data_IF_921514140119
#
_entry.id   IF_921514140119
#
_cell.length_a   1.000
_cell.length_b   1.000
_cell.length_c   1.000
_cell.angle_alpha   90.00
_cell.angle_beta   90.00
_cell.angle_gamma   90.00
#
_symmetry.space_group_name_H-M   'P 1'
#
loop_
_entity.id
_entity.type
_entity.pdbx_description
1 polymer ?
#
# COMPACT_ATOMS: atom_id res chain seq x y z
N UNK A 1 12.77 -6.50 -5.99
CA UNK A 1 12.37 -5.40 -6.97
C UNK A 1 13.63 -4.65 -8.21
N UNK A 2 14.86 -4.82 -7.32
CA UNK A 2 16.48 -4.18 -8.24
C UNK A 2 16.17 -5.99 -9.51
N UNK A 3 16.11 -6.96 -9.17
CA UNK A 3 16.16 -8.08 -10.21
C UNK A 3 15.27 -7.68 -11.41
N UNK A 4 13.71 -7.38 -11.11
CA UNK A 4 12.72 -7.05 -12.18
C UNK A 4 13.24 -5.95 -13.02
N UNK A 5 13.81 -4.64 -12.40
CA UNK A 5 13.96 -3.16 -12.62
C UNK A 5 15.64 -3.74 -14.06
N UNK A 6 16.62 -4.89 -13.26
CA UNK A 6 17.43 -5.40 -14.39
C UNK A 6 16.91 -6.10 -15.91
N UNK A 7 15.82 -6.44 -15.24
CA UNK A 7 15.13 -7.75 -16.26
C UNK A 7 14.25 -6.44 -17.18
N UNK A 8 13.90 -5.62 -16.95
CA UNK A 8 13.45 -4.43 -17.92
C UNK A 8 13.90 -3.55 -18.55
N UNK A 9 15.59 -3.81 -18.12
CA UNK A 9 15.98 -2.33 -18.93
C UNK A 9 16.34 -2.34 -20.32
N UNK A 10 16.79 -3.63 -20.92
CA UNK A 10 16.78 -3.77 -22.36
C UNK A 10 15.35 -3.52 -23.53
N UNK A 11 14.23 -3.95 -22.35
CA UNK A 11 12.61 -3.75 -23.07
C UNK A 11 12.11 -1.89 -23.15
N UNK A 12 12.49 -1.08 -22.07
CA UNK A 12 12.25 0.47 -21.97
C UNK A 12 13.81 1.07 -21.83
N UNK A 13 13.95 1.23 -23.01
CA UNK A 13 15.65 1.84 -22.99
C UNK A 13 15.87 3.14 -23.08
N UNK A 14 13.98 4.23 -23.00
CA UNK A 14 14.16 5.85 -22.36
C UNK A 14 14.34 5.62 -20.86
N UNK A 15 14.26 4.50 -20.20
CA UNK A 15 14.44 4.80 -18.67
C UNK A 15 13.24 4.31 -18.29
N UNK A 16 13.04 3.44 -17.13
CA UNK A 16 11.42 2.73 -15.99
C UNK A 16 11.72 4.46 -14.76
N UNK A 17 10.26 5.18 -15.02
CA UNK A 17 10.24 5.67 -14.25
C UNK A 17 9.49 5.06 -13.01
N UNK A 18 10.29 4.98 -11.65
CA UNK A 18 10.14 4.72 -10.26
C UNK A 18 9.20 5.77 -9.15
N UNK A 19 8.17 5.91 -9.20
CA UNK A 19 7.35 6.24 -8.55
C UNK A 19 8.00 6.44 -7.15
N UNK A 20 8.29 7.31 -6.03
CA UNK A 20 8.38 7.06 -4.46
C UNK A 20 8.07 8.09 -4.17
N UNK A 21 7.32 7.60 -2.62
CA UNK A 21 6.89 8.64 -2.02
C UNK A 21 8.24 9.86 -1.13
N UNK A 22 7.67 10.26 -0.36
CA UNK A 22 8.78 11.28 0.82
C UNK A 22 9.41 10.21 1.30
N UNK A 23 10.73 10.46 1.69
CA UNK A 23 11.04 9.93 2.76
C UNK A 23 11.68 8.24 2.50
N UNK A 24 11.65 7.76 1.22
CA UNK A 24 11.85 5.95 0.55
C UNK A 24 12.95 5.53 0.60
N UNK A 25 13.78 6.71 0.84
CA UNK A 25 15.07 6.02 1.25
C UNK A 25 15.62 6.39 2.28
N UNK A 26 15.13 6.84 3.45
CA UNK A 26 15.67 6.73 4.41
C UNK A 26 15.36 5.57 5.51
N UNK A 27 16.25 5.37 6.02
CA UNK A 27 16.86 3.63 6.88
C UNK A 27 15.70 3.79 7.98
N UNK A 28 14.90 2.49 7.53
CA UNK A 28 13.81 2.34 8.34
C UNK A 28 14.07 1.21 9.53
N UNK A 29 13.60 1.17 10.24
CA UNK A 29 14.23 0.09 11.87
C UNK A 29 12.79 -0.66 12.34
N UNK A 30 12.91 -1.40 12.76
CA UNK A 30 11.99 -2.19 13.65
C UNK A 30 12.27 -2.30 15.33
N UNK A 31 12.09 -2.00 16.12
CA UNK A 31 12.22 -1.86 17.37
C UNK A 31 11.68 -2.97 17.85
N UNK A 32 12.61 -4.68 18.02
CA UNK A 32 12.22 -5.85 19.22
C UNK A 32 12.44 -5.49 20.78
N UNK A 33 11.81 -6.17 21.30
CA UNK A 33 12.24 -6.56 22.50
C UNK A 33 13.59 -7.04 22.79
N UNK A 34 14.76 -7.54 21.91
CA UNK A 34 15.60 -7.88 22.08
C UNK A 34 16.83 -7.12 20.88
N UNK A 35 16.36 -6.34 19.88
CA UNK A 35 17.19 -5.56 18.75
C UNK A 35 16.21 -4.95 18.37
N UNK A 36 16.88 -3.68 17.63
CA UNK A 36 16.81 -3.22 16.72
C UNK A 36 17.27 -3.69 15.55
N UNK A 37 16.17 -3.72 14.84
CA UNK A 37 16.84 -4.41 12.82
C UNK A 37 16.17 -3.55 12.20
N UNK A 38 16.98 -3.63 11.04
CA UNK A 38 17.26 -2.30 9.86
C UNK A 38 16.28 -2.91 8.97
N UNK A 39 15.44 -2.21 8.27
CA UNK A 39 14.52 -2.57 7.42
C UNK A 39 15.37 -2.21 5.61
N UNK A 40 16.24 -2.67 5.37
CA UNK A 40 16.78 -2.07 4.31
C UNK A 40 16.28 -2.51 2.65
N UNK A 41 14.91 -1.79 2.65
CA UNK A 41 14.16 -1.95 1.24
C UNK A 41 14.50 -1.22 0.17
N UNK A 42 15.00 -0.30 0.57
CA UNK A 42 15.22 0.42 -1.02
C UNK A 42 16.12 1.46 -0.62
N UNK A 43 17.65 1.25 -1.35
CA UNK A 43 18.63 1.94 -1.26
C UNK A 43 19.07 2.73 -2.68
N UNK A 44 18.80 3.60 -2.72
CA UNK A 44 19.18 4.57 -3.77
C UNK A 44 20.50 4.68 -4.60
N UNK A 45 21.54 4.55 -3.96
CA UNK A 45 22.62 3.74 -4.52
C UNK A 45 22.76 2.65 -5.70
N UNK A 46 21.80 1.87 -5.00
CA UNK A 46 21.52 0.58 -5.78
C UNK A 46 20.89 1.02 -7.12
N UNK A 47 19.52 1.82 -7.15
CA UNK A 47 18.85 2.21 -7.76
C UNK A 47 19.40 2.88 -8.86
N UNK A 48 20.43 3.85 -8.55
CA UNK A 48 20.98 4.63 -9.60
C UNK A 48 21.75 3.64 -10.29
N UNK A 49 22.79 2.87 -9.91
CA UNK A 49 23.58 1.86 -10.41
C UNK A 49 23.02 1.27 -11.56
N UNK A 50 21.56 0.89 -11.71
CA UNK A 50 21.22 0.17 -12.67
C UNK A 50 20.96 1.18 -14.28
N UNK A 51 20.91 2.84 -14.09
CA UNK A 51 21.37 3.61 -15.13
C UNK A 51 20.04 4.34 -16.18
N UNK A 52 18.72 3.02 -15.88
CA UNK A 52 17.65 2.85 -16.88
C UNK A 52 16.60 3.29 -15.72
N UNK A 53 16.79 3.75 -14.44
CA UNK A 53 15.52 4.11 -13.90
C UNK A 53 15.79 5.32 -13.55
N UNK A 54 14.41 5.91 -13.67
CA UNK A 54 14.16 7.88 -13.29
C UNK A 54 13.60 7.57 -11.99
N UNK A 55 13.90 7.92 -10.91
CA UNK A 55 13.36 8.42 -9.44
C UNK A 55 12.50 9.76 -9.90
N UNK A 56 11.43 9.25 -9.44
CA UNK A 56 10.18 10.52 -9.45
C UNK A 56 9.64 10.46 -8.27
N UNK A 57 9.83 11.24 -7.30
CA UNK A 57 9.41 11.76 -6.10
C UNK A 57 8.26 12.26 -6.17
N UNK A 58 7.11 11.69 -5.77
CA UNK A 58 5.62 12.17 -5.63
C UNK A 58 4.82 12.90 -3.93
N UNK A 59 4.64 13.55 -3.87
CA UNK A 59 3.61 13.76 -2.94
C UNK A 59 2.49 13.94 -3.09
N UNK A 60 2.01 14.74 -3.80
CA UNK A 60 0.60 14.77 -4.31
C UNK A 60 0.08 13.50 -5.60
N UNK A 61 -1.61 13.05 -5.43
CA UNK A 61 -1.46 11.74 -6.25
C UNK A 61 -1.15 12.57 -8.08
N UNK A 62 -0.54 11.89 -8.43
CA UNK A 62 0.01 11.54 -9.80
C UNK A 62 -0.56 10.17 -11.08
N UNK A 63 -0.99 11.02 -12.14
CA UNK A 63 -1.69 9.56 -13.02
C UNK A 63 -0.47 9.29 -13.72
N UNK A 64 -0.33 7.98 -13.46
CA UNK A 64 0.82 6.95 -13.96
C UNK A 64 0.66 6.92 -15.80
N UNK A 65 -0.66 6.27 -16.44
CA UNK A 65 -1.45 6.45 -17.09
C UNK A 65 -3.07 6.79 -16.87
N UNK A 66 -3.49 7.18 -17.96
CA UNK A 66 -5.02 7.21 -17.98
C UNK A 66 -5.77 6.07 -17.33
N UNK A 67 -6.53 6.59 -16.01
CA UNK A 67 -7.08 5.74 -15.52
C UNK A 67 -6.19 4.79 -14.21
N UNK A 68 -5.10 4.93 -14.34
CA UNK A 68 -4.58 4.76 -12.76
C UNK A 68 -3.26 5.33 -12.66
N UNK A 69 -3.72 5.60 -11.41
CA UNK A 69 -2.87 6.96 -10.71
C UNK A 69 -2.09 6.37 -9.41
N UNK A 70 -1.18 6.74 -8.55
CA UNK A 70 -0.09 6.73 -7.48
C UNK A 70 -1.47 7.91 -6.52
N UNK A 71 -1.62 7.16 -5.44
CA UNK A 71 -2.25 7.92 -4.43
C UNK A 71 -1.71 9.77 -3.94
N UNK A 72 -0.11 9.44 -4.39
CA UNK A 72 0.37 10.17 -3.32
C UNK A 72 0.61 9.90 -1.87
N UNK A 73 0.95 10.81 -1.08
CA UNK A 73 0.54 10.96 0.24
C UNK A 73 -0.60 10.65 0.84
N UNK A 74 -1.23 9.39 1.70
CA UNK A 74 -2.19 9.30 1.99
C UNK A 74 -2.85 9.94 2.79
N UNK A 75 -4.10 10.31 2.78
CA UNK A 75 -4.67 11.13 4.27
C UNK A 75 -5.10 10.13 5.22
N UNK A 76 -5.10 10.70 6.85
CA UNK A 76 -5.35 10.04 7.61
C UNK A 76 -6.74 10.55 8.31
N UNK A 77 -7.74 9.69 7.98
CA UNK A 77 -8.91 10.06 8.48
C UNK A 77 -9.86 9.10 9.54
N UNK A 78 -9.04 8.24 10.05
CA UNK A 78 -9.12 7.23 10.87
C UNK A 78 -8.62 7.57 12.17
N UNK A 79 -9.04 6.79 13.22
CA UNK A 79 -8.68 7.04 14.54
C UNK A 79 -7.95 6.26 15.09
N UNK A 80 -8.22 4.89 14.65
CA UNK A 80 -8.26 3.41 14.77
C UNK A 80 -6.92 2.97 14.40
N UNK A 81 -6.95 3.44 12.67
CA UNK A 81 -5.59 2.80 11.91
C UNK A 81 -4.31 3.65 12.54
N UNK A 82 -4.06 3.02 13.29
CA UNK A 82 -2.28 3.67 14.19
C UNK A 82 -1.39 2.75 13.69
N UNK A 83 -0.27 3.37 13.62
CA UNK A 83 1.39 2.33 13.30
C UNK A 83 1.50 2.22 14.73
N UNK A 84 1.77 1.55 14.41
CA UNK A 84 2.80 0.79 16.13
C UNK A 84 4.17 1.29 16.29
N UNK A 85 4.13 1.65 17.15
CA UNK A 85 5.22 2.14 17.87
C UNK A 85 6.96 1.84 17.54
N UNK A 86 6.45 1.03 17.52
CA UNK A 86 8.38 -0.09 17.18
C UNK A 86 8.55 -0.12 15.83
N UNK A 87 7.97 0.94 15.05
CA UNK A 87 8.69 1.20 13.59
C UNK A 87 9.05 2.50 13.27
N UNK A 88 10.42 2.63 13.92
CA UNK A 88 11.27 3.88 13.16
C UNK A 88 12.12 4.22 12.23
N UNK A 89 11.95 5.92 11.91
CA UNK A 89 12.87 5.58 10.44
C UNK A 89 14.26 6.69 11.20
N UNK A 90 15.37 6.83 10.75
CA UNK A 90 16.48 7.33 10.84
C UNK A 90 16.51 8.45 10.25
N UNK A 91 16.07 9.93 10.82
CA UNK A 91 16.88 11.04 10.28
C UNK A 91 18.22 11.96 10.87
N UNK A 92 18.97 12.08 10.01
CA UNK A 92 20.12 12.18 10.25
C UNK A 92 21.08 11.44 11.75
N UNK A 93 21.00 11.76 13.16
CA UNK A 93 21.79 11.48 13.92
C UNK A 93 20.39 10.48 15.18
N UNK A 94 19.24 11.07 14.89
CA UNK A 94 18.18 10.98 15.55
C UNK A 94 17.07 9.69 15.00
N UNK A 95 16.40 8.74 15.58
CA UNK A 95 15.40 7.82 15.36
C UNK A 95 14.39 7.92 15.80
N UNK A 96 13.03 8.09 15.18
CA UNK A 96 12.06 8.68 15.41
C UNK A 96 10.85 7.87 15.23
N UNK A 97 9.71 8.17 15.83
CA UNK A 97 8.70 7.02 15.51
C UNK A 97 8.20 6.99 13.87
N UNK A 98 8.34 6.40 13.08
CA UNK A 98 8.07 6.29 11.48
C UNK A 98 6.47 6.49 11.21
N UNK A 99 6.21 7.49 10.52
CA UNK A 99 4.85 7.74 10.18
C UNK A 99 4.33 7.52 8.93
N UNK A 100 5.09 6.92 8.18
CA UNK A 100 5.31 6.21 6.65
C UNK A 100 4.56 7.23 6.02
N UNK A 101 4.82 8.49 6.16
CA UNK A 101 4.93 9.49 5.24
C UNK A 101 4.73 9.69 3.91
N UNK A 102 5.12 9.15 3.25
CA UNK A 102 5.83 8.10 1.54
C UNK A 102 5.04 6.99 1.00
N UNK A 103 3.92 6.36 1.92
CA UNK A 103 3.42 5.22 1.69
C UNK A 103 2.53 5.32 1.05
N UNK A 104 2.16 4.72 -0.27
CA UNK A 104 1.24 5.30 -1.31
C UNK A 104 0.91 4.19 -1.68
N UNK A 105 -0.34 3.91 -2.55
CA UNK A 105 -1.43 3.00 -2.83
C UNK A 105 -1.26 3.52 -4.90
N UNK A 106 -1.63 2.35 -5.33
CA UNK A 106 -2.01 2.30 -7.14
C UNK A 106 -3.70 2.82 -6.58
N UNK A 107 -4.25 3.26 -7.28
CA UNK A 107 -5.40 3.54 -7.40
C UNK A 107 -6.02 3.66 -8.82
N UNK A 108 -6.92 2.70 -9.30
CA UNK A 108 -7.28 2.02 -10.88
C UNK A 108 -8.87 2.44 -10.95
N UNK A 109 -9.44 3.21 -12.08
CA UNK A 109 -10.76 3.28 -11.93
C UNK A 109 -11.28 3.04 -13.39
N UNK A 110 -11.56 1.89 -12.93
CA UNK A 110 -12.34 1.22 -14.52
C UNK A 110 -13.73 1.29 -14.96
N UNK A 111 -13.56 2.08 -15.80
CA UNK A 111 -14.84 2.66 -16.39
C UNK A 111 -16.22 1.63 -16.41
N UNK A 112 -17.28 2.12 -15.32
CA UNK A 112 -18.66 1.21 -15.18
C UNK A 112 -18.34 0.09 -14.09
N UNK A 113 -16.96 0.19 -13.57
CA UNK A 113 -16.87 -0.49 -12.41
C UNK A 113 -16.57 0.11 -11.14
N UNK A 114 -15.50 1.13 -10.96
CA UNK A 114 -15.25 1.80 -9.81
C UNK A 114 -13.67 1.81 -9.66
N UNK A 115 -13.03 1.95 -8.88
CA UNK A 115 -12.22 1.79 -8.19
C UNK A 115 -11.48 0.57 -7.44
N UNK A 116 -10.33 0.28 -8.51
CA UNK A 116 -9.43 -0.55 -7.31
C UNK A 116 -8.32 0.03 -6.89
N UNK A 117 -8.22 -0.09 -5.46
CA UNK A 117 -7.42 0.31 -4.78
C UNK A 117 -6.14 -1.09 -4.19
N UNK A 118 -5.23 -0.97 -4.43
CA UNK A 118 -3.94 -1.44 -3.96
C UNK A 118 -3.03 -0.99 -3.59
N UNK A 119 -3.39 -1.55 -2.46
CA UNK A 119 -1.94 -1.45 -1.21
C UNK A 119 -0.96 -2.44 -1.41
N UNK A 120 0.50 -1.90 -0.74
CA UNK A 120 1.50 -2.45 -0.45
C UNK A 120 1.08 -3.29 1.10
N UNK A 121 1.63 -2.29 2.17
CA UNK A 121 1.29 -3.10 3.53
C UNK A 121 0.43 -1.97 4.25
N UNK A 122 -0.19 -1.01 3.67
CA UNK A 122 -1.04 -0.11 4.46
C UNK A 122 -0.54 0.05 6.05
N UNK A 123 0.56 0.50 5.84
CA UNK A 123 0.81 1.31 7.76
C UNK A 123 -0.32 1.90 7.97
N UNK A 124 -0.35 3.23 6.85
CA UNK A 124 -1.28 4.32 6.85
C UNK A 124 -2.68 3.91 7.15
N UNK A 125 -3.07 2.62 7.16
CA UNK A 125 -4.42 2.47 7.45
C UNK A 125 -5.18 2.06 5.37
N UNK A 126 -5.60 0.59 5.43
CA UNK A 126 -6.32 0.40 4.14
C UNK A 126 -7.94 1.23 3.95
N UNK A 127 -8.48 1.14 4.99
CA UNK A 127 -9.79 2.36 5.22
C UNK A 127 -9.40 4.02 4.62
N UNK A 128 -8.02 4.43 5.74
CA UNK A 128 -7.31 5.47 4.92
C UNK A 128 -7.11 5.74 3.49
N UNK A 129 -6.70 4.73 2.91
CA UNK A 129 -6.04 4.38 1.53
C UNK A 129 -7.09 4.51 0.50
N UNK A 130 -8.29 3.63 0.93
CA UNK A 130 -9.37 3.78 0.12
C UNK A 130 -10.81 5.00 0.01
N UNK A 131 -10.66 5.82 1.24
CA UNK A 131 -11.14 6.91 1.33
C UNK A 131 -10.31 8.03 1.13
N UNK A 132 -8.94 7.81 0.71
CA UNK A 132 -8.26 8.76 -0.11
C UNK A 132 -8.30 8.70 -1.26
N UNK A 133 -8.15 7.72 -1.90
CA UNK A 133 -8.96 6.76 -3.38
C UNK A 133 -9.96 7.43 -3.37
N UNK A 134 -10.85 7.44 -3.10
CA UNK A 134 -12.72 8.33 -3.50
C UNK A 134 -12.41 10.20 -3.44
N UNK A 135 -11.47 10.47 -2.15
CA UNK A 135 -11.37 11.68 -2.53
C UNK A 135 -10.78 12.19 -3.44
N UNK A 136 -9.98 11.63 -3.79
CA UNK A 136 -8.48 12.28 -4.81
C UNK A 136 -9.20 12.12 -6.20
N UNK A 137 -9.96 10.62 -6.32
CA UNK A 137 -10.89 10.24 -8.07
C UNK A 137 -11.95 11.25 -8.25
N UNK A 138 -13.10 11.68 -6.97
CA UNK A 138 -14.41 11.69 -7.03
C UNK A 138 -15.27 10.60 -7.41
N UNK A 139 -14.77 9.47 -7.58
CA UNK A 139 -15.65 8.36 -8.00
C UNK A 139 -16.03 7.61 -6.14
N UNK A 140 -16.74 7.17 -6.01
CA UNK A 140 -17.35 6.63 -5.19
C UNK A 140 -17.58 5.74 -4.72
N UNK A 141 -17.77 4.99 -6.21
CA UNK A 141 -18.23 3.31 -5.95
C UNK A 141 -16.14 3.03 -6.25
N UNK A 142 -16.36 1.48 -4.76
CA UNK A 142 -15.21 0.87 -5.12
C UNK A 142 -15.29 -0.57 -5.64
N UNK A 143 -14.92 -0.87 -6.59
CA UNK A 143 -15.05 -2.26 -7.15
C UNK A 143 -13.73 -2.98 -7.00
N UNK A 144 -12.72 -3.24 -6.21
CA UNK A 144 -11.99 -3.81 -5.18
C UNK A 144 -10.93 -3.36 -4.60
N UNK A 145 -10.72 -3.70 -3.54
CA UNK A 145 -9.58 -3.32 -2.33
C UNK A 145 -8.50 -4.37 -2.08
N UNK A 146 -7.51 -4.45 -2.73
CA UNK A 146 -6.50 -5.90 -2.74
C UNK A 146 -5.04 -4.90 -1.87
N UNK A 147 -4.50 -6.12 -1.88
CA UNK A 147 -2.83 -5.89 -0.89
C UNK A 147 -2.88 -5.99 1.12
N UNK A 148 -1.60 -5.66 1.14
CA UNK A 148 -1.74 -5.91 2.70
C UNK A 148 -2.68 -4.64 3.34
N UNK A 149 -3.34 -5.05 4.44
CA UNK A 149 -3.81 -4.29 5.70
C UNK A 149 -3.26 -4.46 7.09
N UNK A 150 -2.17 -4.51 6.62
CA UNK A 150 -1.21 -4.33 8.21
C UNK A 150 -2.23 -4.72 9.36
N UNK A 151 -3.02 -5.90 9.77
CA UNK A 151 -3.47 -5.98 10.92
C UNK A 151 -2.70 -7.11 11.38
N UNK A 152 -1.66 -7.71 11.26
CA UNK A 152 -1.16 -8.38 12.05
C UNK A 152 -0.88 -8.23 13.07
N UNK A 153 -1.31 -8.92 14.01
CA UNK A 153 -1.21 -8.59 15.89
C UNK A 153 -1.33 -7.63 16.31
N UNK A 154 -2.66 -6.89 15.38
CA UNK A 154 -3.61 -5.77 15.44
C UNK A 154 -4.81 -6.66 17.00
N UNK A 155 -5.03 -5.19 17.92
CA UNK A 155 -6.52 -5.12 18.56
C UNK A 155 -7.44 -5.97 17.66
N UNK A 156 -8.46 -7.13 18.63
CA UNK A 156 -9.50 -7.32 17.86
C UNK A 156 -10.78 -6.43 17.51
N UNK A 157 -10.57 -5.10 18.40
CA UNK A 157 -11.28 -4.08 18.25
C UNK A 157 -10.75 -3.15 17.07
N UNK A 158 -9.89 -3.39 16.61
CA UNK A 158 -8.87 -2.64 15.59
C UNK A 158 -9.79 -3.64 14.13
N UNK A 159 -9.48 -4.78 14.08
CA UNK A 159 -9.51 -5.54 13.30
C UNK A 159 -11.43 -5.27 12.52
N UNK A 160 -12.15 -5.48 14.09
CA UNK A 160 -13.49 -5.25 13.97
C UNK A 160 -13.85 -3.72 13.27
N UNK A 161 -13.25 -2.93 13.21
CA UNK A 161 -13.60 -1.61 13.21
C UNK A 161 -13.20 -1.90 11.39
N UNK A 162 -11.78 -1.98 11.21
CA UNK A 162 -11.75 -1.91 9.74
C UNK A 162 -12.52 -2.81 9.14
N UNK A 163 -13.20 -3.88 9.46
CA UNK A 163 -13.89 -4.98 8.89
C UNK A 163 -15.38 -4.11 8.02
N UNK A 164 -15.82 -3.80 9.47
CA UNK A 164 -17.13 -2.66 9.51
C UNK A 164 -17.19 -1.66 8.32
N UNK A 165 -15.71 -1.01 8.41
CA UNK A 165 -15.87 0.79 7.90
C UNK A 165 -15.74 -0.37 6.14
N UNK A 166 -14.46 -1.16 5.57
CA UNK A 166 -14.78 -1.62 4.64
C UNK A 166 -16.08 -1.68 4.09
N UNK A 167 -16.48 -3.03 4.41
CA UNK A 167 -18.15 -3.53 4.37
C UNK A 167 -19.01 -2.24 4.43
N UNK A 168 -18.96 -1.43 4.74
CA UNK A 168 -20.02 0.28 4.66
C UNK A 168 -19.19 0.87 3.16
N UNK A 169 -18.43 0.38 2.81
CA UNK A 169 -17.67 1.32 1.27
C UNK A 169 -18.12 0.50 0.78
N UNK A 170 -18.71 -1.37 0.82
CA UNK A 170 -19.36 -1.71 -0.38
C UNK A 170 -18.38 -1.95 -1.32
N UNK A 171 -17.58 -2.56 -1.33
CA UNK A 171 -16.44 -2.80 -2.06
C UNK A 171 -16.80 -4.36 -2.92
N UNK A 172 -16.88 -4.33 -4.49
CA UNK A 172 -17.46 -5.57 -5.13
C UNK A 172 -16.71 -6.83 -4.76
N UNK A 173 -15.64 -6.75 -4.31
CA UNK A 173 -14.52 -7.26 -4.31
C UNK A 173 -12.99 -7.16 -3.20
N UNK A 174 -12.82 -8.20 -2.22
CA UNK A 174 -11.49 -7.93 -0.96
C UNK A 174 -11.02 -8.58 -1.32
N UNK A 175 -9.40 -8.91 -1.09
CA UNK A 175 -8.04 -9.68 -1.21
C UNK A 175 -7.44 -9.38 -0.35
N UNK A 176 -7.58 -9.28 1.13
CA UNK A 176 -6.61 -8.90 2.11
C UNK A 176 -5.36 -10.01 2.05
N UNK A 177 -4.14 -9.69 1.70
CA UNK A 177 -2.68 -10.59 1.84
C UNK A 177 -2.03 -9.84 2.61
N UNK A 178 -0.89 -10.60 2.43
CA UNK A 178 0.80 -10.41 2.82
C UNK A 178 0.39 -10.02 4.70
N UNK A 179 0.82 -8.48 4.81
CA UNK A 179 1.14 -8.58 6.35
C UNK A 179 -0.45 -8.10 7.00
N UNK A 180 -1.62 -8.72 5.82
CA UNK A 180 -3.12 -8.59 7.03
C UNK A 180 -3.28 -9.30 8.22
N UNK A 181 -2.39 -10.59 8.22
CA UNK A 181 -2.61 -11.78 8.84
C UNK A 181 -3.71 -12.67 9.35
N UNK A 182 -3.88 -14.08 9.68
CA UNK A 182 -4.74 -14.89 9.22
C UNK A 182 -6.18 -14.41 10.82
N UNK A 183 -5.72 -13.72 11.53
CA UNK A 183 -7.04 -13.36 12.31
C UNK A 183 -8.11 -12.50 11.25
N UNK A 184 -7.39 -11.39 10.78
CA UNK A 184 -8.20 -10.20 10.09
C UNK A 184 -8.02 -11.29 9.11
N UNK A 185 -7.63 -11.76 7.80
CA UNK A 185 -8.14 -12.49 6.85
C UNK A 185 -9.54 -13.34 7.14
N UNK A 186 -9.64 -13.89 8.46
CA UNK A 186 -10.36 -15.13 9.01
C UNK A 186 -11.59 -14.53 8.88
N UNK A 187 -11.64 -12.97 9.60
CA UNK A 187 -12.96 -12.02 10.05
C UNK A 187 -13.81 -11.18 8.68
N UNK A 188 -12.64 -11.39 7.66
CA UNK A 188 -12.52 -10.63 6.46
C UNK A 188 -13.78 -11.80 5.56
N UNK A 189 -13.01 -12.78 5.05
CA UNK A 189 -14.02 -14.01 5.02
C UNK A 189 -15.38 -14.43 5.89
N UNK A 190 -15.35 -14.60 7.20
CA UNK A 190 -16.53 -14.53 7.52
C UNK A 190 -17.66 -13.50 7.73
N UNK A 191 -17.27 -12.31 7.61
CA UNK A 191 -17.92 -10.95 7.73
C UNK A 191 -18.64 -10.16 5.87
N UNK A 192 -17.38 -11.03 4.80
CA UNK A 192 -17.73 -10.35 3.66
C UNK A 192 -17.53 -11.39 2.35
N UNK A 193 -18.17 -12.62 3.03
CA UNK A 193 -17.95 -13.76 2.00
C UNK A 193 -18.34 -13.56 0.53
N UNK A 194 -19.22 -13.30 0.31
CA UNK A 194 -19.35 -12.82 -1.29
C UNK A 194 -18.55 -11.96 -1.69
N UNK A 195 -17.54 -11.33 -1.09
CA UNK A 195 -16.67 -10.34 -1.44
C UNK A 195 -14.98 -10.45 -1.65
N UNK A 196 -14.99 -11.56 -0.71
CA UNK A 196 -13.69 -12.19 -0.44
C UNK A 196 -13.27 -13.15 -1.25
N UNK A 197 -11.95 -13.07 -1.50
CA UNK A 197 -11.33 -13.56 -2.49
C UNK A 197 -9.81 -13.73 -1.56
N UNK A 198 -9.72 -15.59 -1.35
CA UNK A 198 -8.48 -16.21 -0.77
C UNK A 198 -7.41 -15.58 -1.88
N UNK A 199 -6.53 -15.15 -1.61
CA UNK A 199 -5.23 -14.92 -2.37
C UNK A 199 -4.03 -15.89 -2.29
N UNK A 200 -3.54 -16.24 -3.25
CA UNK A 200 -2.53 -17.33 -3.38
C UNK A 200 -0.99 -16.76 -4.18
N UNK A 201 0.17 -17.53 -4.00
CA UNK A 201 0.89 -17.21 -4.73
C UNK A 201 0.65 -17.78 -6.31
N UNK A 202 0.60 -16.69 -7.40
CA UNK A 202 0.15 -16.84 -8.74
C UNK A 202 -0.87 -16.32 -9.10
N UNK A 203 -1.65 -16.00 -8.23
CA UNK A 203 -3.02 -15.82 -8.38
C UNK A 203 -3.16 -14.58 -9.06
N UNK A 204 -4.20 -14.36 -10.21
CA UNK A 204 -4.07 -12.99 -11.34
C UNK A 204 -5.19 -12.62 -11.08
N UNK A 205 -5.47 -11.66 -10.77
CA UNK A 205 -6.73 -10.38 -11.58
C UNK A 205 -7.04 -10.18 -12.72
N UNK A 206 -7.93 -10.05 -13.41
CA UNK A 206 -8.36 -9.58 -14.79
C UNK A 206 -9.50 -8.79 -14.63
N UNK A 207 -9.02 -7.28 -14.37
CA UNK A 207 -10.46 -6.80 -14.37
C UNK A 207 -10.48 -5.96 -15.91
N UNK A 208 -11.87 -6.09 -15.88
CA UNK A 208 -12.51 -5.51 -17.74
C UNK A 208 -13.36 -4.30 -17.51
N UNK A 209 -13.55 -3.88 -18.58
CA UNK A 209 -14.69 -2.55 -18.51
C UNK A 209 -15.43 -3.17 -19.16
#
# INVERSE_FOLDING_TARGET
MIALLKAQKEKVPQGIPLYVGEEAFLERLVQTPNALVSLEFLNRENIDSLGSVKIVQIKEPVAIIPGAYSSGRIERVTEYEKIPPMFLVQRGDKKEQDNFIGEQALIMNVKGKGLIVLSGCAHTGIVNAVRHAQKTTGVEKVHAVLGGFHLTGAKPEAIQRTVADIKSIKPDYIAPMHCTGHEAIAAFEKEMPEQFILNTAGTKYLFTA
#
